data_IF_051154097325
#
_entry.id   IF_051154097325
#
_cell.length_a   1.000
_cell.length_b   1.000
_cell.length_c   1.000
_cell.angle_alpha   90.00
_cell.angle_beta   90.00
_cell.angle_gamma   90.00
#
_symmetry.space_group_name_H-M   'P 1'
#
loop_
_entity.id
_entity.type
_entity.pdbx_description
1 polymer ?
#
# COMPACT_ATOMS: atom_id res chain seq x y z
N UNK A 1 -35.48 26.61 12.58
CA UNK A 1 -35.85 26.61 11.43
C UNK A 1 -35.10 26.29 9.98
N UNK A 2 -34.35 27.46 10.60
CA UNK A 2 -32.87 27.55 9.35
C UNK A 2 -31.71 26.68 8.98
N UNK A 3 -31.16 25.93 10.42
CA UNK A 3 -30.35 25.92 11.00
C UNK A 3 -30.87 23.88 10.78
N UNK A 4 -31.68 23.48 10.46
CA UNK A 4 -32.11 21.75 10.44
C UNK A 4 -32.66 21.99 8.62
N UNK A 5 -32.82 22.62 8.40
CA UNK A 5 -32.80 22.72 6.64
C UNK A 5 -31.45 22.70 5.99
N UNK A 6 -30.48 23.36 7.16
CA UNK A 6 -29.34 23.82 6.00
C UNK A 6 -28.43 22.31 6.44
N UNK A 7 -28.54 21.44 7.53
CA UNK A 7 -28.52 20.24 7.67
C UNK A 7 -28.91 18.96 6.70
N UNK A 8 -30.45 19.35 6.66
CA UNK A 8 -30.85 18.18 5.53
C UNK A 8 -30.35 18.59 4.24
N UNK A 9 -29.95 19.87 3.95
CA UNK A 9 -29.48 19.85 2.51
C UNK A 9 -28.04 18.77 2.85
N UNK A 10 -27.12 19.37 3.84
CA UNK A 10 -25.53 18.96 3.85
C UNK A 10 -25.73 17.53 3.35
N UNK A 11 -26.82 17.10 4.30
CA UNK A 11 -26.93 15.27 4.40
C UNK A 11 -27.34 14.65 3.58
N UNK A 12 -27.82 15.69 2.59
CA UNK A 12 -28.59 15.00 0.55
C UNK A 12 -27.23 14.90 0.06
N UNK A 13 -26.50 16.61 0.09
CA UNK A 13 -24.93 16.32 -0.43
C UNK A 13 -24.09 15.79 -0.07
N UNK A 14 -24.20 15.18 0.90
CA UNK A 14 -23.37 14.04 1.47
C UNK A 14 -21.81 15.10 2.24
N UNK A 15 -22.47 16.22 2.78
CA UNK A 15 -21.57 17.24 3.05
C UNK A 15 -21.52 17.16 4.72
N UNK A 16 -20.63 15.74 5.38
CA UNK A 16 -20.70 15.24 6.19
C UNK A 16 -20.08 16.28 7.27
N UNK A 17 -18.74 17.13 6.83
CA UNK A 17 -18.24 18.08 7.80
C UNK A 17 -19.27 19.09 8.45
N UNK A 18 -20.13 19.44 7.37
CA UNK A 18 -20.70 20.57 7.46
C UNK A 18 -22.26 20.13 8.09
N UNK A 19 -22.57 18.89 7.99
CA UNK A 19 -23.72 18.38 8.78
C UNK A 19 -23.58 18.15 10.26
N UNK A 20 -22.49 17.71 10.49
CA UNK A 20 -21.63 18.07 11.64
C UNK A 20 -21.60 18.92 12.78
N UNK A 21 -21.35 19.71 12.07
CA UNK A 21 -20.31 21.05 12.45
C UNK A 21 -20.69 22.97 12.12
N UNK A 22 -22.03 22.70 11.53
CA UNK A 22 -22.81 23.87 11.09
C UNK A 22 -23.29 24.94 11.97
N UNK A 23 -23.41 24.32 13.43
CA UNK A 23 -24.19 24.92 14.31
C UNK A 23 -22.95 25.81 14.93
N UNK A 24 -21.74 25.31 15.32
CA UNK A 24 -20.28 25.73 15.57
C UNK A 24 -19.68 26.74 15.03
N UNK A 25 -20.09 26.59 13.34
CA UNK A 25 -19.76 27.19 12.53
C UNK A 25 -20.28 28.18 12.09
N UNK A 26 -21.30 28.42 12.81
CA UNK A 26 -22.72 29.55 12.53
C UNK A 26 -22.15 30.34 13.25
N UNK A 27 -22.17 30.28 15.20
CA UNK A 27 -21.39 30.80 16.12
C UNK A 27 -20.31 31.28 15.85
N UNK A 28 -19.34 30.98 15.61
CA UNK A 28 -18.66 30.96 15.41
C UNK A 28 -17.94 32.89 14.04
N UNK A 29 -19.29 32.69 12.99
CA UNK A 29 -19.25 33.56 12.39
C UNK A 29 -19.60 34.81 12.75
N UNK A 30 -20.68 34.35 13.64
CA UNK A 30 -22.00 35.84 14.42
C UNK A 30 -20.78 36.31 15.09
N UNK A 31 -19.92 35.72 15.63
CA UNK A 31 -19.25 36.12 16.73
C UNK A 31 -18.37 37.09 16.83
N UNK A 32 -18.02 36.80 15.34
CA UNK A 32 -16.12 37.30 14.63
C UNK A 32 -16.30 38.38 13.59
N UNK A 33 -18.28 38.16 13.48
CA UNK A 33 -18.29 39.16 12.25
C UNK A 33 -17.90 38.60 10.98
N UNK A 34 -17.55 37.51 10.60
CA UNK A 34 -17.14 36.99 9.75
C UNK A 34 -18.20 37.60 8.24
N UNK A 35 -17.47 37.85 7.18
CA UNK A 35 -18.16 38.24 5.33
C UNK A 35 -18.80 36.62 4.96
N UNK A 36 -19.67 36.84 4.63
CA UNK A 36 -20.31 35.45 4.54
C UNK A 36 -19.27 34.91 3.11
N UNK A 37 -18.77 35.71 2.37
CA UNK A 37 -17.68 34.83 1.85
C UNK A 37 -17.38 34.11 1.82
N UNK A 38 -16.27 34.82 3.10
CA UNK A 38 -15.43 34.22 3.92
C UNK A 38 -15.62 33.19 5.00
N UNK A 39 -16.67 33.20 5.12
CA UNK A 39 -17.87 31.93 6.16
C UNK A 39 -18.03 30.99 5.06
N UNK A 40 -18.37 30.83 3.88
CA UNK A 40 -19.16 29.58 2.96
C UNK A 40 -16.99 29.37 2.36
N UNK A 41 -16.32 29.73 2.03
CA UNK A 41 -14.73 29.48 1.55
C UNK A 41 -14.27 28.44 2.92
N UNK A 42 -14.28 28.57 3.89
CA UNK A 42 -14.02 28.27 4.84
C UNK A 42 -14.73 26.87 5.37
N UNK A 43 -16.01 27.32 5.31
CA UNK A 43 -16.71 25.66 5.23
C UNK A 43 -16.39 24.90 4.47
N UNK A 44 -16.63 25.31 2.97
CA UNK A 44 -16.57 24.24 1.76
C UNK A 44 -15.08 23.59 1.96
N UNK A 45 -13.97 24.26 2.58
CA UNK A 45 -12.32 24.28 3.06
C UNK A 45 -12.30 22.48 3.84
N UNK A 46 -13.29 23.28 4.51
CA UNK A 46 -13.16 22.29 5.96
C UNK A 46 -13.95 20.72 5.74
N UNK A 47 -14.73 21.11 4.52
CA UNK A 47 -15.33 20.06 3.88
C UNK A 47 -14.53 19.12 3.20
N UNK A 48 -13.59 19.79 2.35
CA UNK A 48 -12.81 19.36 1.72
C UNK A 48 -11.57 18.40 2.51
N UNK A 49 -11.38 18.88 3.51
CA UNK A 49 -10.21 18.18 4.49
C UNK A 49 -10.63 17.42 4.84
N UNK A 50 -11.91 17.32 5.25
CA UNK A 50 -12.55 16.41 6.40
C UNK A 50 -12.81 15.06 5.50
N UNK A 51 -12.91 14.98 4.19
CA UNK A 51 -13.09 14.72 2.99
C UNK A 51 -12.36 13.54 2.43
N UNK A 52 -10.95 14.53 2.22
CA UNK A 52 -9.12 14.21 2.51
C UNK A 52 -9.27 13.58 2.89
N UNK A 53 -9.14 13.18 4.51
CA UNK A 53 -8.44 12.85 5.46
C UNK A 53 -9.30 11.40 5.60
N UNK A 54 -10.66 11.61 5.46
CA UNK A 54 -11.40 10.09 5.49
C UNK A 54 -11.09 9.43 4.41
N UNK A 55 -10.87 9.83 3.32
CA UNK A 55 -10.33 8.65 2.34
C UNK A 55 -9.14 8.22 2.40
N UNK A 56 -7.97 9.18 2.36
CA UNK A 56 -7.02 8.57 3.45
C UNK A 56 -6.78 7.61 4.26
N UNK A 57 -7.53 7.89 5.37
CA UNK A 57 -7.71 6.51 6.41
C UNK A 57 -8.43 5.51 5.73
N UNK A 58 -9.27 5.51 5.02
CA UNK A 58 -10.27 4.49 4.37
C UNK A 58 -9.04 4.05 3.57
N UNK A 59 -8.46 4.30 2.85
CA UNK A 59 -7.40 3.42 1.46
C UNK A 59 -6.48 2.84 2.71
N UNK A 60 -5.74 3.82 3.61
CA UNK A 60 -5.04 2.87 4.71
C UNK A 60 -5.65 1.48 5.15
N UNK A 61 -6.71 1.42 5.52
CA UNK A 61 -7.46 0.68 5.90
C UNK A 61 -7.24 -0.29 5.45
N UNK A 62 -8.32 -0.19 4.00
CA UNK A 62 -8.58 -0.80 3.65
C UNK A 62 -7.14 -1.55 2.59
N UNK A 63 -5.87 -1.06 3.04
CA UNK A 63 -4.84 -1.62 2.45
C UNK A 63 -4.56 -3.24 2.84
N UNK A 64 -4.92 -3.38 4.25
CA UNK A 64 -4.57 -4.42 4.86
C UNK A 64 -2.86 -4.63 5.57
N UNK A 65 -2.65 -3.52 5.85
CA UNK A 65 -1.21 -3.31 6.69
C UNK A 65 -1.85 -4.27 7.85
N UNK A 66 -0.44 -5.61 8.58
CA UNK A 66 -0.55 -6.28 9.23
C UNK A 66 -0.59 -5.04 10.67
N UNK A 67 0.23 -4.07 10.75
CA UNK A 67 0.79 -2.84 11.53
C UNK A 67 1.08 -1.94 10.58
N UNK A 68 1.37 -0.85 11.33
CA UNK A 68 1.35 0.72 10.74
C UNK A 68 3.13 0.54 10.90
N UNK A 69 3.87 1.26 9.99
CA UNK A 69 5.34 1.48 10.34
C UNK A 69 5.03 2.61 9.09
N UNK A 70 5.49 4.24 9.70
CA UNK A 70 6.00 4.80 8.66
C UNK A 70 7.56 4.74 8.44
N UNK A 71 7.71 5.92 7.12
CA UNK A 71 9.42 5.78 6.43
C UNK A 71 10.13 6.62 7.66
N UNK A 72 9.21 7.20 8.81
CA UNK A 72 10.08 8.40 9.35
C UNK A 72 10.13 7.96 10.90
N UNK A 73 9.98 6.57 11.00
CA UNK A 73 10.52 5.43 12.30
C UNK A 73 11.82 4.99 11.72
N UNK A 74 11.88 4.90 10.44
CA UNK A 74 12.80 4.22 9.98
C UNK A 74 14.54 4.97 9.96
N UNK A 75 15.36 4.16 11.08
CA UNK A 75 16.46 4.49 11.45
C UNK A 75 17.77 4.44 9.85
N UNK A 76 17.70 5.72 9.15
CA UNK A 76 18.72 5.64 7.81
C UNK A 76 19.97 5.36 8.12
N UNK A 77 20.45 5.57 9.44
CA UNK A 77 22.39 4.69 9.81
C UNK A 77 22.01 3.24 9.52
N UNK A 78 20.78 2.76 10.17
CA UNK A 78 20.87 1.15 10.14
C UNK A 78 20.64 0.06 8.81
N UNK A 79 19.98 1.25 8.06
CA UNK A 79 19.70 0.71 6.68
C UNK A 79 21.12 0.70 5.62
N UNK A 80 21.14 -0.87 5.03
CA UNK A 80 21.97 -0.63 4.06
C UNK A 80 22.30 0.19 3.18
N UNK A 81 23.75 0.61 2.47
CA UNK A 81 24.09 2.01 2.07
C UNK A 81 22.81 2.16 0.50
N UNK A 82 22.72 1.07 -0.12
CA UNK A 82 22.14 1.31 -1.53
C UNK A 82 20.50 1.26 -0.70
N UNK A 83 20.22 1.11 -0.07
CA UNK A 83 18.63 1.26 0.65
C UNK A 83 18.41 2.84 0.51
N UNK A 84 19.12 2.82 1.37
CA UNK A 84 19.75 4.75 1.78
C UNK A 84 19.94 5.54 1.15
N UNK A 85 20.21 5.38 0.16
CA UNK A 85 20.63 6.14 -1.07
C UNK A 85 19.29 6.31 -1.88
N UNK A 86 18.42 5.25 -1.94
CA UNK A 86 17.48 5.30 -2.67
C UNK A 86 16.08 5.78 -2.04
N UNK A 87 16.48 5.44 -0.67
CA UNK A 87 15.10 6.09 -0.09
C UNK A 87 14.44 7.59 -0.53
N UNK A 88 14.80 8.39 -0.80
CA UNK A 88 14.24 9.42 -1.35
C UNK A 88 13.96 9.80 -2.53
N UNK A 89 14.61 8.49 -3.65
CA UNK A 89 13.79 8.50 -4.89
C UNK A 89 12.52 7.55 -4.72
N UNK A 90 12.37 6.19 -4.08
CA UNK A 90 11.42 5.89 -3.70
C UNK A 90 10.29 6.66 -2.55
N UNK A 91 10.68 7.47 -1.92
CA UNK A 91 9.56 8.67 -1.58
C UNK A 91 8.88 9.53 -2.37
N UNK A 92 9.18 9.80 -3.15
CA UNK A 92 8.48 10.25 -4.23
C UNK A 92 7.66 9.56 -5.02
N UNK A 93 7.08 8.51 -5.22
CA UNK A 93 6.43 7.43 -5.49
C UNK A 93 6.47 7.03 -7.32
N UNK A 94 7.56 7.91 -7.73
CA UNK A 94 7.90 7.68 -9.07
C UNK A 94 7.86 6.27 -9.84
N UNK A 95 8.18 5.51 -8.82
CA UNK A 95 7.86 4.19 -9.43
C UNK A 95 6.71 3.55 -9.71
N UNK A 96 5.81 4.13 -8.88
CA UNK A 96 4.48 4.01 -8.44
C UNK A 96 3.48 3.99 -10.19
N UNK A 97 3.81 5.65 -9.93
CA UNK A 97 3.00 6.84 -11.27
C UNK A 97 3.71 5.59 -12.89
N UNK A 98 5.00 5.41 -12.71
CA UNK A 98 5.82 4.65 -13.86
C UNK A 98 5.05 3.23 -13.94
N UNK A 99 4.57 2.42 -12.66
CA UNK A 99 4.19 0.53 -13.33
C UNK A 99 5.29 0.19 -13.10
N UNK A 100 6.38 0.78 -12.12
CA UNK A 100 7.85 -0.16 -11.83
C UNK A 100 7.76 -0.72 -10.18
N UNK A 101 8.60 -2.25 -10.90
CA UNK A 101 8.43 -2.85 -9.39
C UNK A 101 9.46 -2.62 -8.48
N UNK A 102 9.53 -2.74 -7.02
CA UNK A 102 9.99 -2.60 -6.70
C UNK A 102 10.44 -4.01 -5.93
N UNK A 103 12.30 -4.31 -5.51
CA UNK A 103 12.15 -5.74 -5.10
C UNK A 103 13.49 -6.28 -4.06
N UNK A 104 12.67 -6.31 -3.04
CA UNK A 104 13.76 -6.18 -1.21
C UNK A 104 13.98 -7.41 -1.04
N UNK A 105 15.86 -7.82 -1.24
CA UNK A 105 16.06 -8.87 -1.17
C UNK A 105 17.05 -8.73 -0.19
N UNK A 106 17.30 -9.87 1.06
CA UNK A 106 18.42 -9.30 2.45
C UNK A 106 17.74 -10.43 3.67
N UNK A 107 18.65 -9.78 4.48
CA UNK A 107 18.66 -10.56 5.71
C UNK A 107 17.35 -10.39 6.37
N UNK A 108 16.74 -11.72 7.33
CA UNK A 108 15.96 -11.33 8.06
C UNK A 108 16.17 -10.37 9.17
N UNK A 109 15.02 -8.97 9.07
CA UNK A 109 15.32 -8.46 10.37
C UNK A 109 16.22 -6.67 10.34
N UNK A 110 16.55 -6.80 8.37
CA UNK A 110 17.11 -5.40 8.03
C UNK A 110 16.36 -4.69 7.72
N UNK A 111 14.98 -4.50 7.87
CA UNK A 111 13.47 -3.12 7.39
C UNK A 111 13.10 -3.85 6.28
N UNK A 112 13.05 -4.65 5.77
CA UNK A 112 12.33 -4.64 4.63
C UNK A 112 10.72 -4.82 4.39
N UNK A 113 10.12 -5.36 5.49
CA UNK A 113 8.54 -5.20 5.35
C UNK A 113 8.13 -3.80 6.00
N UNK A 114 9.03 -3.38 7.02
CA UNK A 114 9.18 -1.83 7.48
C UNK A 114 9.12 -0.84 6.16
N UNK A 115 10.11 -1.12 5.49
CA UNK A 115 10.06 -0.44 3.77
C UNK A 115 8.75 -0.29 2.84
N UNK A 116 8.68 -1.54 2.91
CA UNK A 116 7.34 -1.84 2.22
C UNK A 116 5.92 -0.74 2.00
N UNK A 117 6.11 -1.61 4.31
CA UNK A 117 4.68 -1.28 4.49
C UNK A 117 4.77 0.27 4.71
N UNK A 118 5.69 1.74 4.89
CA UNK A 118 6.40 2.86 4.96
C UNK A 118 5.64 3.50 3.53
N UNK A 119 6.11 2.90 2.51
CA UNK A 119 6.24 2.80 1.02
C UNK A 119 4.33 2.80 1.10
N UNK A 120 3.88 1.95 1.11
CA UNK A 120 2.48 1.89 1.27
C UNK A 120 1.63 2.78 1.91
N UNK A 121 1.86 3.08 3.04
CA UNK A 121 1.06 4.27 3.73
C UNK A 121 1.04 4.83 2.97
N UNK A 122 2.81 5.85 1.78
CA UNK A 122 3.17 6.96 1.70
C UNK A 122 2.23 7.24 0.74
N UNK A 123 1.82 5.95 -0.27
CA UNK A 123 1.23 5.60 -1.52
C UNK A 123 -0.30 5.80 -1.25
N UNK A 124 -0.98 5.28 -0.37
CA UNK A 124 -1.99 5.50 0.00
C UNK A 124 -2.65 7.37 0.33
N UNK A 125 -1.48 7.73 1.18
CA UNK A 125 -1.73 9.17 1.60
C UNK A 125 -1.91 10.18 -0.11
N UNK A 126 -0.83 9.25 -0.81
CA UNK A 126 -1.03 10.22 -1.99
C UNK A 126 -2.34 9.72 -3.11
N UNK A 127 -3.18 8.82 -2.71
CA UNK A 127 -4.57 8.59 -3.25
C UNK A 127 -4.25 7.11 -3.88
N UNK A 128 -3.53 6.41 -3.66
CA UNK A 128 -3.28 5.25 -4.72
C UNK A 128 -3.63 4.19 -3.90
N UNK A 129 -4.24 2.76 -4.42
CA UNK A 129 -4.70 2.16 -3.81
C UNK A 129 -3.95 1.06 -3.46
N UNK A 130 -3.76 0.53 -2.33
CA UNK A 130 -2.68 -0.16 -1.91
C UNK A 130 -3.58 -1.68 -1.33
N UNK A 131 -2.81 -2.52 -1.61
CA UNK A 131 -3.10 -3.98 -0.90
C UNK A 131 -1.94 -4.49 -0.40
N UNK A 132 -1.91 -5.11 0.91
CA UNK A 132 -0.80 -5.68 1.57
C UNK A 132 -1.13 -7.42 1.57
N UNK A 133 -0.06 -8.51 1.36
CA UNK A 133 -0.47 -9.46 1.57
C UNK A 133 0.88 -10.20 1.71
N UNK A 134 0.72 -11.12 2.99
CA UNK A 134 2.14 -12.13 3.03
C UNK A 134 1.81 -12.97 2.25
N UNK A 135 2.62 -13.67 1.94
CA UNK A 135 2.69 -14.37 0.78
C UNK A 135 2.26 -15.64 0.73
N UNK A 136 2.69 -16.27 2.15
CA UNK A 136 2.47 -17.99 2.57
C UNK A 136 0.53 -17.73 2.89
N UNK A 137 0.23 -17.31 3.50
CA UNK A 137 -0.68 -17.57 3.67
C UNK A 137 -2.18 -16.97 2.21
N UNK A 138 -1.48 -15.81 1.77
CA UNK A 138 -2.36 -15.40 0.35
C UNK A 138 -2.09 -16.76 -0.44
N UNK A 139 -1.44 -17.88 -0.87
CA UNK A 139 -1.52 -18.88 -1.75
C UNK A 139 -2.21 -19.65 -1.02
N UNK A 140 -2.50 -20.23 0.18
CA UNK A 140 -3.49 -20.97 0.61
C UNK A 140 -4.65 -20.21 0.62
N UNK A 141 -4.77 -19.11 0.41
CA UNK A 141 -6.32 -18.15 0.33
C UNK A 141 -6.77 -18.49 -1.27
N UNK A 142 -5.50 -18.18 -2.57
CA UNK A 142 -5.69 -18.51 -3.80
C UNK A 142 -5.82 -19.96 -4.16
N UNK A 143 -5.65 -21.04 -3.52
CA UNK A 143 -5.85 -22.18 -3.37
C UNK A 143 -7.52 -22.86 -3.05
N UNK A 144 -7.74 -22.15 -1.91
CA UNK A 144 -8.86 -22.32 -1.65
C UNK A 144 -10.02 -21.22 -2.37
N UNK A 145 -9.99 -20.08 -2.63
CA UNK A 145 -10.53 -19.45 -3.71
C UNK A 145 -10.97 -20.32 -5.37
N UNK A 146 -9.73 -21.31 -5.67
CA UNK A 146 -9.86 -21.93 -7.12
C UNK A 146 -10.62 -23.05 -6.57
N UNK A 147 -10.53 -23.72 -5.82
CA UNK A 147 -11.53 -24.72 -5.04
C UNK A 147 -12.94 -24.31 -5.35
N UNK A 148 -12.93 -23.05 -4.76
CA UNK A 148 -14.40 -22.52 -4.52
C UNK A 148 -15.28 -21.70 -5.64
N UNK A 149 -14.49 -22.12 -7.10
CA UNK A 149 -14.52 -21.36 -8.45
C UNK A 149 -14.21 -20.11 -8.56
N UNK A 150 -14.21 -19.32 -7.30
CA UNK A 150 -14.26 -17.77 -6.74
C UNK A 150 -12.72 -17.09 -7.32
N UNK A 151 -11.82 -17.10 -7.69
CA UNK A 151 -10.45 -16.62 -8.10
C UNK A 151 -10.84 -15.25 -8.90
N UNK A 152 -12.07 -15.10 -9.45
CA UNK A 152 -12.53 -13.84 -10.15
C UNK A 152 -12.15 -12.57 -9.30
N UNK A 153 -12.79 -12.77 -7.93
CA UNK A 153 -12.93 -11.93 -7.23
C UNK A 153 -11.72 -10.90 -6.84
N UNK A 154 -10.37 -12.33 -6.15
CA UNK A 154 -8.85 -11.64 -5.96
C UNK A 154 -8.43 -11.34 -7.36
N UNK A 155 -8.75 -11.42 -8.65
CA UNK A 155 -8.39 -11.22 -9.50
C UNK A 155 -8.83 -9.82 -9.69
N UNK A 156 -9.77 -9.73 -9.76
CA UNK A 156 -10.40 -8.11 -9.80
C UNK A 156 -9.83 -7.19 -9.01
N UNK A 157 -9.22 -7.67 -7.84
CA UNK A 157 -8.76 -6.70 -6.46
C UNK A 157 -7.24 -6.64 -7.08
N UNK A 158 -6.51 -7.39 -7.47
CA UNK A 158 -5.05 -7.54 -7.96
C UNK A 158 -5.38 -6.31 -8.75
N UNK A 159 -6.26 -6.83 -10.20
CA UNK A 159 -6.24 -5.50 -10.95
C UNK A 159 -6.44 -4.18 -11.28
N UNK A 160 -7.44 -3.68 -9.89
CA UNK A 160 -7.69 -2.44 -9.60
C UNK A 160 -6.98 -1.66 -8.79
N UNK A 161 -5.62 -2.18 -8.25
CA UNK A 161 -5.03 -2.38 -6.86
C UNK A 161 -3.86 -1.76 -7.55
N UNK A 162 -3.19 -0.32 -7.37
CA UNK A 162 -2.31 0.74 -7.84
C UNK A 162 -1.06 0.10 -7.46
N UNK A 163 -0.62 -0.44 -6.07
CA UNK A 163 0.29 -0.76 -5.49
C UNK A 163 -0.31 -2.47 -5.01
N UNK A 164 0.52 -3.49 -4.78
CA UNK A 164 0.24 -4.22 -4.43
C UNK A 164 1.83 -4.56 -3.37
N UNK A 165 1.88 -5.38 -2.05
CA UNK A 165 2.42 -5.58 -1.62
C UNK A 165 2.73 -7.02 -1.12
N UNK A 166 3.37 -8.16 -1.83
CA UNK A 166 3.92 -9.16 -1.45
C UNK A 166 5.18 -9.44 -0.55
N UNK A 167 4.77 -9.37 0.45
CA UNK A 167 5.62 -9.26 1.75
C UNK A 167 6.35 -11.27 2.27
N UNK A 168 7.72 -11.64 2.19
CA UNK A 168 7.43 -12.68 2.51
C UNK A 168 7.98 -13.89 1.88
N UNK A 169 8.10 -13.13 0.36
CA UNK A 169 8.56 -14.16 -0.49
C UNK A 169 9.52 -15.40 -0.67
N UNK A 170 9.15 -16.76 0.08
CA UNK A 170 10.21 -17.62 -0.51
C UNK A 170 10.62 -17.94 1.12
N UNK A 171 9.61 -17.44 2.54
CA UNK A 171 9.33 -17.95 3.54
C UNK A 171 9.45 -19.41 3.62
N UNK A 172 8.08 -19.70 2.62
CA UNK A 172 8.36 -21.07 2.76
C UNK A 172 8.53 -21.29 1.18
N UNK A 173 8.53 -22.92 0.92
CA UNK A 173 8.47 -23.28 -1.07
C UNK A 173 6.97 -23.69 -0.67
N UNK A 174 6.97 -23.54 -2.02
CA UNK A 174 5.29 -24.03 -2.75
C UNK A 174 5.06 -25.17 -3.58
N UNK A 175 4.65 -25.83 -3.36
CA UNK A 175 3.96 -26.84 -4.63
C UNK A 175 3.64 -26.22 -5.93
N UNK A 176 3.93 -26.74 -6.79
CA UNK A 176 3.31 -26.28 -7.97
C UNK A 176 2.25 -25.60 -8.36
N UNK A 177 0.95 -25.88 -7.58
CA UNK A 177 -0.39 -25.32 -7.71
C UNK A 177 0.09 -24.03 -7.47
N UNK A 178 0.37 -23.86 -6.05
CA UNK A 178 0.29 -22.40 -5.38
C UNK A 178 1.66 -21.17 -6.19
N UNK A 179 2.73 -22.22 -6.90
CA UNK A 179 3.21 -21.18 -7.55
C UNK A 179 2.89 -21.00 -9.14
N UNK A 180 2.00 -21.67 -9.69
CA UNK A 180 1.16 -21.41 -11.09
C UNK A 180 0.10 -20.44 -10.43
N UNK A 181 -0.27 -19.96 -9.37
CA UNK A 181 -1.64 -19.41 -9.00
C UNK A 181 -0.49 -18.20 -8.65
N UNK A 182 0.08 -17.77 -7.87
CA UNK A 182 0.63 -16.75 -7.42
C UNK A 182 1.45 -15.92 -9.33
N UNK A 183 1.88 -17.02 -9.86
CA UNK A 183 2.34 -16.67 -11.01
C UNK A 183 1.24 -16.19 -11.86
N UNK A 184 0.70 -16.11 -12.15
CA UNK A 184 -0.47 -15.66 -13.12
C UNK A 184 -0.94 -14.69 -12.63
N UNK A 185 -1.48 -14.28 -11.17
CA UNK A 185 -1.85 -13.02 -10.81
C UNK A 185 -0.65 -12.19 -10.67
N UNK A 186 0.86 -12.52 -10.34
CA UNK A 186 1.62 -11.33 -10.45
C UNK A 186 2.02 -10.82 -12.10
N UNK A 187 1.79 -12.28 -13.31
CA UNK A 187 1.54 -12.08 -14.24
C UNK A 187 0.90 -10.93 -14.86
N UNK A 188 -0.20 -10.88 -14.68
CA UNK A 188 -1.54 -9.76 -15.01
C UNK A 188 -1.37 -8.39 -14.92
N UNK A 189 -0.57 -8.00 -13.80
CA UNK A 189 -0.09 -6.66 -13.17
C UNK A 189 1.26 -6.26 -14.06
N UNK A 190 2.22 -7.05 -14.63
CA UNK A 190 3.18 -6.86 -14.87
C UNK A 190 3.07 -5.55 -15.91
N UNK A 191 4.04 -4.47 -16.04
CA UNK A 191 4.03 -3.15 -16.69
C UNK A 191 2.46 -2.59 -16.51
N UNK A 192 1.61 -3.46 -16.32
CA UNK A 192 0.06 -2.10 -15.86
C UNK A 192 0.37 -1.47 -14.22
N UNK A 193 0.43 -1.64 -13.68
CA UNK A 193 0.65 -1.93 -11.99
C UNK A 193 2.15 -2.09 -11.70
N UNK A 194 2.23 -1.50 -10.09
CA UNK A 194 3.13 -1.65 -9.68
C UNK A 194 3.38 -2.35 -8.47
N UNK A 195 3.96 -3.54 -8.22
CA UNK A 195 4.20 -4.56 -7.22
C UNK A 195 5.88 -4.15 -6.24
N UNK A 196 5.36 -4.17 -4.98
CA UNK A 196 6.83 -4.35 -3.81
C UNK A 196 6.89 -5.58 -3.60
N UNK A 197 7.70 -6.27 -3.91
CA UNK A 197 8.08 -7.75 -3.53
C UNK A 197 9.46 -7.54 -2.26
N UNK A 198 9.15 -8.04 -0.85
CA UNK A 198 10.03 -8.43 0.15
C UNK A 198 10.38 -10.18 -0.06
N UNK A 199 11.95 -10.59 -0.04
CA UNK A 199 12.11 -11.92 -0.17
C UNK A 199 13.54 -11.65 0.87
N UNK A 200 13.88 -12.80 1.43
CA UNK A 200 15.29 -13.32 2.15
C UNK A 200 16.21 -14.02 1.54
N UNK A 201 15.35 -13.92 -0.24
CA UNK A 201 16.27 -14.90 -0.54
C UNK A 201 17.02 -13.84 -2.13
N UNK A 202 17.96 -14.49 -2.97
CA UNK A 202 18.42 -14.04 -3.77
C UNK A 202 17.62 -14.69 -5.26
N UNK A 203 17.95 -14.24 -6.32
CA UNK A 203 16.65 -14.52 -7.38
C UNK A 203 17.27 -16.03 -8.09
N UNK A 204 18.61 -16.42 -7.97
CA UNK A 204 19.04 -17.76 -8.18
C UNK A 204 18.31 -18.63 -7.28
N UNK A 205 17.89 -18.35 -5.88
CA UNK A 205 17.99 -19.48 -4.86
C UNK A 205 16.16 -19.37 -4.85
N UNK A 206 15.49 -18.71 -5.77
CA UNK A 206 13.91 -18.67 -6.14
C UNK A 206 13.55 -19.80 -6.63
N UNK A 207 14.50 -20.33 -7.66
CA UNK A 207 14.25 -22.16 -7.78
C UNK A 207 13.20 -23.07 -6.70
N UNK A 208 14.24 -22.54 -5.58
CA UNK A 208 13.55 -23.47 -4.13
C UNK A 208 12.75 -23.45 -4.12
N UNK A 209 12.00 -22.06 -4.12
CA UNK A 209 10.28 -21.72 -3.89
C UNK A 209 9.55 -22.27 -4.60
N UNK A 210 10.01 -22.17 -5.92
CA UNK A 210 8.81 -22.25 -6.96
C UNK A 210 9.38 -23.62 -7.55
N UNK A 211 8.84 -24.95 -7.34
CA UNK A 211 8.99 -26.60 -7.80
C UNK A 211 9.49 -26.42 -9.60
N UNK A 212 9.28 -25.36 -9.99
CA UNK A 212 9.73 -25.73 -11.69
C UNK A 212 10.30 -24.42 -12.08
N UNK A 213 11.42 -24.79 -12.40
CA UNK A 213 12.19 -24.52 -13.09
C UNK A 213 12.20 -23.27 -14.36
N UNK A 214 11.01 -23.63 -15.15
CA UNK A 214 10.20 -22.82 -16.35
C UNK A 214 10.01 -21.68 -15.60
N UNK A 215 9.01 -21.77 -14.30
CA UNK A 215 7.87 -20.85 -13.68
C UNK A 215 8.77 -20.01 -12.79
N UNK A 216 9.97 -20.35 -12.46
CA UNK A 216 10.98 -19.71 -11.97
C UNK A 216 11.62 -18.37 -12.22
N UNK A 217 12.10 -19.21 -13.98
CA UNK A 217 12.68 -18.22 -14.80
C UNK A 217 11.70 -16.81 -15.29
N UNK A 218 10.34 -17.39 -15.57
CA UNK A 218 8.85 -16.71 -16.44
C UNK A 218 8.95 -15.36 -15.43
N UNK A 219 9.16 -15.89 -13.82
CA UNK A 219 8.62 -14.92 -12.98
C UNK A 219 9.58 -14.12 -12.41
N UNK A 220 11.04 -14.36 -12.50
CA UNK A 220 11.43 -13.54 -12.51
C UNK A 220 12.00 -12.53 -13.35
N UNK A 221 12.31 -12.87 -14.84
CA UNK A 221 11.95 -11.94 -15.64
C UNK A 221 10.68 -10.95 -15.70
N UNK A 222 9.60 -11.65 -15.20
CA UNK A 222 8.65 -10.48 -14.95
C UNK A 222 8.31 -9.44 -14.25
N UNK A 223 9.10 -10.19 -12.30
CA UNK A 223 9.11 -8.95 -11.62
C UNK A 223 10.51 -8.13 -11.72
N UNK A 224 11.57 -8.84 -12.34
CA UNK A 224 12.72 -8.16 -12.69
C UNK A 224 12.84 -6.92 -13.64
N UNK A 225 11.48 -7.02 -14.97
CA UNK A 225 11.27 -6.06 -15.86
C UNK A 225 11.28 -4.99 -15.30
N UNK A 226 11.72 -3.93 -15.68
CA UNK A 226 11.64 -1.92 -15.30
C UNK A 226 11.24 -2.33 -13.74
N UNK A 227 12.00 -2.55 -13.07
CA UNK A 227 12.45 -2.85 -11.34
C UNK A 227 13.42 -2.03 -10.74
N UNK A 228 13.08 -1.63 -9.63
CA UNK A 228 14.17 -1.22 -8.44
C UNK A 228 14.57 -2.27 -8.02
N UNK A 229 15.73 -2.84 -7.89
CA UNK A 229 16.18 -4.17 -6.81
C UNK A 229 17.09 -3.45 -6.36
N UNK A 230 16.54 -3.72 -4.91
CA UNK A 230 17.52 -3.01 -3.58
C UNK A 230 17.96 -3.76 -2.59
N UNK A 231 18.97 -4.18 -2.54
CA UNK A 231 19.78 -5.08 -1.72
C UNK A 231 19.90 -4.42 -0.10
N UNK A 232 18.98 -5.15 0.64
CA UNK A 232 19.15 -5.18 1.94
C UNK A 232 19.73 -6.17 2.95
N UNK A 233 20.70 -6.34 2.25
CA UNK A 233 21.82 -7.32 3.13
C UNK A 233 22.50 -6.37 4.45
N UNK A 234 22.30 -6.82 5.44
CA UNK A 234 22.56 -6.25 6.90
C UNK A 234 22.80 -6.20 7.70
N UNK A 235 23.09 -5.67 8.90
CA UNK A 235 23.15 -6.29 10.22
C UNK A 235 20.88 -6.27 10.74
N UNK A 236 20.75 -7.35 11.81
CA UNK A 236 19.20 -7.16 11.83
C UNK A 236 19.22 -6.12 12.86
N UNK A 237 18.34 -5.30 12.43
CA UNK A 237 17.62 -4.25 13.44
C UNK A 237 17.03 -4.60 14.85
N UNK A 238 16.58 -6.36 14.67
CA UNK A 238 16.05 -7.31 15.60
C UNK A 238 16.97 -7.39 16.85
N UNK A 239 18.27 -7.38 17.30
CA UNK A 239 19.24 -7.44 18.47
C UNK A 239 18.97 -6.50 19.21
N UNK A 240 18.32 -5.26 18.98
CA UNK A 240 18.33 -4.30 20.51
C UNK A 240 17.21 -3.55 21.06
N UNK A 241 16.92 -4.83 21.75
CA UNK A 241 15.64 -4.82 22.82
C UNK A 241 16.17 -5.22 23.89
N UNK A 242 16.92 -4.60 24.57
CA UNK A 242 17.07 -5.10 25.92
C UNK A 242 17.66 -3.64 26.42
#
# INVERSE_FOLDING_TARGET
MSIERIKEYAKGLRLSYTFGNIDEELEKCNNLGTPAEEFLMELLHNELLSRSEKSRAARIKNAGFPYKKYLDDLDPERMPKEARTMLPALKRLDFVANRQNLVEYGNPGTGKTHLAIGLGIEAANAGYSVKFYSVPPLINRLKELKMQKNLLSIQKQFENTDLLILDELGYISFDREGGELLFTHISMRAERKSTIITTNLTFDKWKTIFSDSVLTTAIVDRVTHNSFVLNMVGTTNRMKAN
#
